data_IF_543707953750
#
_entry.id   IF_543707953750
#
_cell.length_a   1.000
_cell.length_b   1.000
_cell.length_c   1.000
_cell.angle_alpha   90.00
_cell.angle_beta   90.00
_cell.angle_gamma   90.00
#
_symmetry.space_group_name_H-M   'P 1'
#
loop_
_entity.id
_entity.type
_entity.pdbx_description
1 polymer ?
#
# COMPACT_ATOMS: atom_id res chain seq x y z
N UNK A 1 -0.48 14.42 -1.31
CA UNK A 1 0.22 13.86 -1.03
C UNK A 1 1.56 13.19 -2.46
N UNK A 2 2.52 12.56 -2.31
CA UNK A 2 3.53 11.78 -3.16
C UNK A 2 3.07 10.07 -2.48
N UNK A 3 2.58 9.47 -3.33
CA UNK A 3 2.62 8.04 -3.04
C UNK A 3 2.94 6.96 -4.31
N UNK A 4 3.99 6.16 -3.64
CA UNK A 4 4.71 5.54 -4.71
C UNK A 4 3.57 3.87 -4.70
N UNK A 5 4.10 3.49 -5.90
CA UNK A 5 2.56 2.28 -6.39
C UNK A 5 3.52 0.83 -7.12
N UNK A 6 3.70 -0.38 -6.68
CA UNK A 6 4.30 -1.13 -7.30
C UNK A 6 3.51 -2.54 -7.48
N UNK A 7 3.47 -3.29 -8.38
CA UNK A 7 2.81 -4.43 -8.60
C UNK A 7 3.11 -5.50 -9.60
N UNK A 8 3.07 -6.71 -9.40
CA UNK A 8 3.10 -7.52 -10.12
C UNK A 8 2.10 -7.85 -11.44
N UNK A 9 2.35 -8.85 -11.97
CA UNK A 9 1.20 -8.73 -13.12
C UNK A 9 -0.21 -8.97 -12.76
N UNK A 10 -0.15 -9.93 -11.24
CA UNK A 10 -1.44 -9.61 -11.01
C UNK A 10 -2.13 -9.07 -10.70
N UNK A 11 -1.35 -7.99 -10.32
CA UNK A 11 -2.40 -6.57 -9.25
C UNK A 11 -2.01 -5.76 -10.64
N UNK A 12 -1.64 -5.75 -11.69
CA UNK A 12 -1.43 -5.21 -12.87
C UNK A 12 -2.03 -3.37 -13.44
N UNK A 13 -3.95 -4.68 -12.90
CA UNK A 13 -5.43 -3.85 -13.43
C UNK A 13 -5.59 -2.66 -12.28
N UNK A 14 -5.39 -3.43 -10.70
CA UNK A 14 -5.83 -2.59 -9.83
C UNK A 14 -5.10 -1.34 -9.62
N UNK A 15 -3.17 -1.69 -10.28
CA UNK A 15 -2.84 -0.72 -10.24
C UNK A 15 -3.10 0.86 -10.86
N UNK A 16 -3.14 -0.01 -11.98
CA UNK A 16 -3.67 1.27 -12.67
C UNK A 16 -4.99 2.33 -12.48
N UNK A 17 -5.77 1.62 -12.12
CA UNK A 17 -7.06 2.09 -11.90
C UNK A 17 -6.85 2.80 -10.56
N UNK A 18 -6.17 2.33 -9.94
CA UNK A 18 -5.86 3.14 -8.30
C UNK A 18 -4.89 4.72 -8.65
N UNK A 19 -3.72 4.60 -9.82
CA UNK A 19 -3.56 5.61 -10.68
C UNK A 19 -4.36 6.78 -10.76
N UNK A 20 -5.08 6.31 -11.59
CA UNK A 20 -6.34 7.08 -12.11
C UNK A 20 -7.29 7.64 -10.87
N UNK A 21 -7.27 6.82 -9.94
CA UNK A 21 -7.97 7.81 -8.77
C UNK A 21 -7.38 8.61 -7.98
N UNK A 22 -6.20 8.44 -7.89
CA UNK A 22 -5.23 9.17 -6.95
C UNK A 22 -4.77 10.48 -7.53
N UNK A 23 -4.88 10.48 -9.08
CA UNK A 23 -4.34 11.41 -10.35
C UNK A 23 -5.88 12.45 -9.90
N UNK A 24 -7.15 11.63 -10.24
CA UNK A 24 -8.19 12.69 -9.95
C UNK A 24 -8.28 13.46 -8.52
N UNK A 25 -7.96 13.19 -7.40
CA UNK A 25 -8.05 12.98 -5.81
C UNK A 25 -6.71 14.16 -6.19
N UNK A 26 -5.77 14.69 -7.05
CA UNK A 26 -4.98 15.74 -6.81
C UNK A 26 -3.63 14.75 -6.21
N UNK A 27 -3.40 13.47 -6.10
CA UNK A 27 -2.07 12.95 -5.19
C UNK A 27 -0.99 12.73 -6.69
N UNK A 28 0.17 13.03 -6.40
CA UNK A 28 1.43 12.91 -7.41
C UNK A 28 1.91 11.06 -6.91
N UNK A 29 1.44 10.17 -8.22
CA UNK A 29 1.95 9.45 -8.01
C UNK A 29 3.55 8.82 -8.92
N UNK A 30 4.39 7.89 -7.99
CA UNK A 30 5.27 7.41 -8.44
C UNK A 30 5.53 5.83 -8.94
N UNK A 31 5.04 6.07 -10.27
CA UNK A 31 4.84 4.20 -10.32
C UNK A 31 5.88 3.46 -10.81
N UNK A 32 6.51 2.83 -9.78
CA UNK A 32 7.86 1.84 -10.06
C UNK A 32 7.85 0.31 -10.28
N UNK A 33 6.06 0.21 -11.44
CA UNK A 33 5.69 -1.10 -12.09
C UNK A 33 5.17 -2.56 -11.24
N UNK A 34 4.98 -3.15 -12.22
CA UNK A 34 5.19 -3.76 -13.49
C UNK A 34 4.45 -2.65 -14.40
N UNK A 35 4.09 -2.79 -15.65
CA UNK A 35 4.02 -1.99 -16.45
C UNK A 35 3.24 -3.17 -17.40
N UNK A 36 2.80 -3.71 -17.20
CA UNK A 36 1.82 -4.90 -18.41
C UNK A 36 1.38 -6.20 -17.38
N UNK A 37 0.81 -7.21 -18.36
CA UNK A 37 0.22 -8.00 -17.38
C UNK A 37 1.32 -9.64 -18.04
N UNK A 38 2.37 -9.22 -18.21
CA UNK A 38 3.58 -10.12 -18.51
C UNK A 38 3.99 -10.63 -17.21
N UNK A 39 3.96 -11.94 -16.69
CA UNK A 39 4.51 -12.42 -15.94
C UNK A 39 5.78 -11.93 -14.85
N UNK A 40 6.29 -11.79 -14.05
CA UNK A 40 7.34 -10.74 -13.38
C UNK A 40 7.15 -11.47 -11.97
N UNK A 41 8.47 -11.21 -11.27
CA UNK A 41 8.97 -11.70 -9.85
C UNK A 41 8.30 -10.61 -8.87
N UNK A 42 7.32 -10.58 -8.09
CA UNK A 42 6.64 -9.45 -7.20
C UNK A 42 7.65 -8.44 -6.73
N UNK A 43 8.85 -9.44 -5.85
CA UNK A 43 9.95 -8.47 -4.93
C UNK A 43 10.61 -7.56 -5.66
N UNK A 44 10.55 -7.70 -7.21
CA UNK A 44 11.32 -6.88 -7.91
C UNK A 44 10.97 -5.17 -7.67
N UNK A 45 9.14 -5.32 -7.88
CA UNK A 45 8.96 -4.21 -7.97
C UNK A 45 7.95 -3.54 -6.63
N UNK A 46 7.67 -4.35 -5.89
CA UNK A 46 7.53 -4.15 -4.25
C UNK A 46 8.06 -3.16 -3.46
N UNK A 47 9.60 -4.42 -3.74
CA UNK A 47 10.61 -3.19 -2.43
C UNK A 47 11.07 -2.17 -2.97
N UNK A 48 11.01 -1.39 -4.51
CA UNK A 48 11.25 -0.29 -4.51
C UNK A 48 10.52 0.73 -3.54
N UNK A 49 8.93 0.26 -4.45
CA UNK A 49 8.20 1.21 -4.16
C UNK A 49 8.17 1.47 -2.49
N UNK A 50 8.12 0.38 -1.53
CA UNK A 50 8.04 0.40 -0.32
C UNK A 50 9.59 1.33 0.73
N UNK A 51 10.72 0.74 -0.50
CA UNK A 51 11.91 1.88 -0.33
C UNK A 51 11.53 3.07 0.34
N UNK A 52 11.03 3.71 -1.33
CA UNK A 52 10.78 4.98 -1.35
C UNK A 52 9.75 5.73 -0.41
N UNK A 53 8.77 5.36 0.41
CA UNK A 53 8.22 5.43 1.37
C UNK A 53 9.39 5.65 2.85
N UNK A 54 10.27 4.61 2.95
CA UNK A 54 10.97 4.24 4.09
C UNK A 54 11.87 5.37 3.92
N UNK A 55 12.04 5.93 2.82
CA UNK A 55 13.72 6.72 2.52
C UNK A 55 12.93 9.07 2.67
N UNK A 56 11.29 8.81 2.74
CA UNK A 56 10.69 9.96 2.80
C UNK A 56 10.54 10.20 1.25
N UNK A 57 10.86 9.49 0.16
CA UNK A 57 10.74 10.28 -1.11
C UNK A 57 9.17 10.08 -1.62
N UNK A 58 8.41 9.08 -0.98
CA UNK A 58 7.14 9.02 -1.40
C UNK A 58 6.45 9.16 0.26
N UNK A 59 5.49 9.43 0.48
CA UNK A 59 4.75 9.80 1.81
C UNK A 59 3.94 8.74 2.35
N UNK A 60 3.35 7.85 1.35
CA UNK A 60 2.58 6.57 1.31
C UNK A 60 2.98 5.64 0.46
N UNK A 61 2.67 4.37 0.58
CA UNK A 61 3.04 3.56 -0.65
C UNK A 61 1.36 2.54 -0.85
N UNK A 62 1.30 1.82 -1.80
CA UNK A 62 0.20 0.76 -2.71
C UNK A 62 0.57 0.30 -3.30
N UNK A 63 0.69 -1.26 -2.82
CA UNK A 63 1.36 -2.09 -3.17
C UNK A 63 0.18 -3.41 -3.59
N UNK A 64 0.50 -4.37 -5.04
CA UNK A 64 -0.95 -4.71 -5.45
C UNK A 64 -0.35 -6.35 -6.19
N UNK A 65 -0.77 -7.08 -5.69
CA UNK A 65 -0.76 -8.32 -6.18
C UNK A 65 -2.03 -9.38 -6.48
N UNK A 66 -2.21 -10.80 -6.80
CA UNK A 66 -2.72 -11.68 -6.57
C UNK A 66 -3.44 -11.78 -5.64
N UNK A 67 -3.24 -11.85 -4.50
CA UNK A 67 -4.00 -11.87 -3.02
C UNK A 67 -3.34 -11.00 -1.99
N UNK A 68 -1.84 -10.24 -2.35
CA UNK A 68 -1.22 -9.09 -1.75
C UNK A 68 -0.42 -9.72 -0.64
N UNK A 69 -0.48 -11.10 0.11
CA UNK A 69 0.24 -11.38 0.63
C UNK A 69 1.39 -11.10 0.97
N UNK A 70 2.42 -12.14 -0.45
CA UNK A 70 4.25 -11.76 -1.07
C UNK A 70 4.37 -10.22 -0.79
N UNK A 71 3.44 -9.44 -1.41
CA UNK A 71 3.57 -8.10 -1.65
C UNK A 71 3.44 -7.14 -0.04
N UNK A 72 2.91 -7.42 0.82
CA UNK A 72 2.94 -7.48 2.24
C UNK A 72 4.07 -7.48 2.91
N UNK A 73 4.57 -9.15 2.62
CA UNK A 73 5.76 -9.12 3.28
C UNK A 73 6.81 -8.92 3.02
N UNK A 74 7.07 -8.69 1.66
CA UNK A 74 8.29 -7.78 1.04
C UNK A 74 8.21 -6.46 1.59
N UNK A 75 6.98 -5.76 1.71
CA UNK A 75 7.33 -4.32 2.29
C UNK A 75 7.29 -4.32 3.62
N UNK A 76 7.14 -4.87 4.56
CA UNK A 76 7.35 -5.49 6.05
C UNK A 76 8.89 -5.71 6.10
N UNK A 77 9.52 -6.06 5.21
CA UNK A 77 11.05 -6.57 5.38
C UNK A 77 11.95 -5.46 5.03
N UNK A 78 11.29 -4.41 4.99
CA UNK A 78 12.10 -2.59 4.59
C UNK A 78 11.94 -1.90 6.09
N UNK A 79 13.19 -1.41 6.42
CA UNK A 79 12.91 -0.86 8.09
C UNK A 79 12.08 0.20 7.34
N UNK A 80 10.93 0.52 8.75
CA UNK A 80 10.37 1.56 8.93
C UNK A 80 9.30 1.78 7.75
N UNK A 81 8.68 0.91 7.28
CA UNK A 81 7.42 0.27 6.85
C UNK A 81 6.80 -0.64 7.25
N UNK A 82 5.43 0.12 7.68
CA UNK A 82 4.28 -0.79 8.24
C UNK A 82 3.17 -0.82 7.06
N UNK A 83 3.18 -1.47 6.16
CA UNK A 83 2.30 -2.23 5.67
C UNK A 83 1.34 -3.37 6.26
N UNK A 84 0.11 -2.58 5.42
CA UNK A 84 -0.92 -3.33 6.09
C UNK A 84 -1.86 -4.40 4.56
N UNK A 85 -1.84 -5.62 5.00
CA UNK A 85 -2.84 -6.38 3.73
C UNK A 85 -4.53 -5.63 4.11
N UNK A 86 -5.33 -5.07 3.43
CA UNK A 86 -6.55 -4.93 3.25
C UNK A 86 -7.46 -5.56 2.60
N UNK A 87 -8.73 -6.24 3.28
CA UNK A 87 -9.68 -6.75 2.12
C UNK A 87 -11.01 -6.04 2.64
N UNK A 88 -11.26 -5.31 3.39
CA UNK A 88 -12.48 -4.06 3.28
C UNK A 88 -12.36 -2.83 4.10
N UNK A 89 -13.80 -2.59 4.09
CA UNK A 89 -13.38 -1.58 4.43
C UNK A 89 -12.58 -1.22 5.91
N UNK A 90 -13.30 -2.10 7.21
CA UNK A 90 -12.67 -1.81 8.50
C UNK A 90 -11.61 -2.44 8.30
N UNK A 91 -10.72 -3.33 7.68
CA UNK A 91 -9.56 -3.36 7.14
C UNK A 91 -8.50 -1.98 7.16
N UNK A 92 -8.89 -1.19 6.58
CA UNK A 92 -8.45 -0.35 5.66
C UNK A 92 -8.45 0.64 7.19
N UNK A 93 -9.26 0.50 7.44
CA UNK A 93 -9.76 1.90 8.72
C UNK A 93 -8.62 1.80 9.49
N UNK A 94 -8.89 0.65 10.50
CA UNK A 94 -7.91 -0.03 11.50
C UNK A 94 -6.23 0.19 11.17
N UNK A 95 -5.82 -0.11 10.03
CA UNK A 95 -4.64 -0.17 9.74
C UNK A 95 -3.77 1.31 10.08
N UNK A 96 -5.00 2.09 9.66
CA UNK A 96 -4.46 3.68 10.09
C UNK A 96 -4.52 4.32 10.98
N UNK A 97 -5.85 3.71 11.65
CA UNK A 97 -6.24 4.34 13.16
C UNK A 97 -5.53 3.62 14.46
N UNK A 98 -4.81 2.62 14.30
CA UNK A 98 -4.38 1.43 15.15
C UNK A 98 -3.02 1.38 15.39
N UNK A 99 -2.28 1.40 13.37
CA UNK A 99 -1.06 1.19 13.06
C UNK A 99 0.48 1.99 12.74
N UNK A 100 -0.86 3.13 12.32
CA UNK A 100 -0.51 4.49 10.91
C UNK A 100 0.41 3.52 10.14
N UNK A 101 -0.17 2.81 9.29
CA UNK A 101 0.24 2.01 8.41
C UNK A 101 0.69 3.11 6.86
N UNK A 102 1.92 2.67 6.61
CA UNK A 102 1.96 3.76 6.12
C UNK A 102 2.28 3.02 4.41
N UNK A 103 2.06 1.94 4.25
CA UNK A 103 1.51 1.28 3.09
C UNK A 103 1.02 0.09 2.97
N UNK A 104 0.05 0.20 1.89
CA UNK A 104 -0.99 -0.27 1.58
C UNK A 104 -0.81 -1.67 1.25
N UNK A 105 -1.14 -3.16 1.36
CA UNK A 105 -1.26 -4.12 0.16
C UNK A 105 -2.58 -4.56 0.08
N UNK A 106 -2.99 -5.14 -1.09
CA UNK A 106 -4.24 -5.60 -1.65
C UNK A 106 -4.16 -6.59 -2.94
N UNK A 107 -5.23 -7.43 -2.83
CA UNK A 107 -4.90 -8.55 -3.41
C UNK A 107 -6.62 -8.48 -4.78
N UNK A 108 -6.13 -8.34 -5.62
CA UNK A 108 -6.47 -8.48 -7.21
C UNK A 108 -8.13 -9.32 -7.14
N UNK A 109 -7.27 -10.85 -7.25
CA UNK A 109 -8.18 -11.82 -6.76
C UNK A 109 -9.31 -12.05 -6.10
N UNK A 110 -8.86 -11.57 -4.86
CA UNK A 110 -9.34 -11.62 -3.30
C UNK A 110 -10.92 -10.70 -3.42
N UNK A 111 -10.78 -9.81 -4.01
CA UNK A 111 -11.75 -8.29 -3.79
C UNK A 111 -12.07 -7.37 -5.26
N UNK A 112 -13.49 -7.45 -5.46
CA UNK A 112 -13.84 -6.48 -6.56
C UNK A 112 -13.10 -5.31 -6.45
N UNK A 113 -13.14 -4.79 -7.46
CA UNK A 113 -12.25 -3.56 -8.02
C UNK A 113 -13.05 -2.50 -7.32
N UNK A 114 -14.52 -1.86 -6.85
CA UNK A 114 -15.41 -0.87 -6.66
C UNK A 114 -14.89 -0.73 -4.97
N UNK A 115 -14.52 -2.24 -4.18
CA UNK A 115 -14.38 -2.47 -3.04
C UNK A 115 -12.51 -1.68 -2.65
N UNK A 116 -11.34 -1.98 -4.04
CA UNK A 116 -9.91 -1.96 -3.89
C UNK A 116 -10.25 0.48 -3.77
N UNK A 117 -11.29 0.36 -4.39
CA UNK A 117 -11.18 1.80 -4.93
C UNK A 117 -11.45 2.47 -3.52
N UNK A 118 -12.88 2.22 -2.71
CA UNK A 118 -13.20 2.28 -1.79
C UNK A 118 -11.82 1.99 -0.75
N UNK A 119 -11.09 1.23 -0.28
CA UNK A 119 -10.14 1.02 0.71
C UNK A 119 -9.42 2.10 0.30
N UNK A 120 -8.70 2.41 -0.79
CA UNK A 120 -7.90 3.21 -0.87
C UNK A 120 -8.48 5.19 -0.57
N UNK A 121 -9.65 5.02 -0.70
CA UNK A 121 -10.42 6.26 -0.17
C UNK A 121 -10.43 6.25 1.35
N UNK A 122 -10.63 5.01 2.10
CA UNK A 122 -10.57 5.15 3.47
C UNK A 122 -9.18 5.40 3.96
N UNK A 123 -8.36 4.51 3.47
CA UNK A 123 -7.49 4.48 4.10
C UNK A 123 -6.45 5.95 4.07
N UNK A 124 -6.90 6.38 2.61
CA UNK A 124 -5.64 8.21 2.88
C UNK A 124 -6.30 9.25 3.39
N UNK A 125 -7.45 9.03 3.69
CA UNK A 125 -8.48 9.99 4.55
C UNK A 125 -8.35 9.63 5.97
N UNK A 126 -8.11 8.30 6.80
CA UNK A 126 -7.87 8.14 7.72
C UNK A 126 -7.09 8.88 8.52
N UNK A 127 -7.02 9.06 9.49
CA UNK A 127 -5.74 9.32 10.52
C UNK A 127 -5.04 8.57 11.67
N UNK A 128 -4.27 8.81 12.05
CA UNK A 128 -3.67 8.24 13.29
C UNK A 128 -4.51 8.44 14.83
N UNK A 129 -4.62 7.18 15.09
CA UNK A 129 -5.66 8.06 16.66
C UNK A 129 -4.75 8.21 17.83
N UNK A 130 -3.51 7.63 17.77
CA UNK A 130 -1.89 8.35 18.63
C UNK A 130 -2.58 7.51 20.15
N UNK A 131 -2.30 7.92 21.25
CA UNK A 131 -2.93 7.66 22.02
C UNK A 131 -2.07 6.19 22.88
N UNK A 132 -2.53 5.06 23.05
CA UNK A 132 -1.98 3.90 23.80
C UNK A 132 -1.25 3.23 22.15
N UNK A 133 -1.78 3.55 21.34
CA UNK A 133 -1.33 3.06 19.85
C UNK A 133 0.42 3.69 18.98
N UNK A 134 0.38 4.85 20.14
CA UNK A 134 1.89 5.36 19.63
C UNK A 134 3.08 4.79 19.92
N UNK A 135 2.97 4.20 21.31
CA UNK A 135 4.47 3.14 22.10
C UNK A 135 4.61 1.85 21.21
N UNK A 136 3.20 0.95 20.73
CA UNK A 136 3.32 -0.10 20.22
C UNK A 136 3.71 0.35 18.58
N UNK A 137 3.59 1.20 18.09
CA UNK A 137 3.74 1.94 16.59
C UNK A 137 5.66 2.16 16.92
N UNK A 138 5.76 2.63 17.67
CA UNK A 138 7.34 2.71 17.89
C UNK A 138 8.16 1.58 18.36
N UNK A 139 7.75 0.63 18.58
CA UNK A 139 8.46 -0.67 18.98
C UNK A 139 8.58 -1.40 17.39
N UNK A 140 7.61 -1.14 16.51
CA UNK A 140 7.29 -1.56 15.34
C UNK A 140 8.70 -1.02 14.59
N UNK A 141 8.38 0.18 14.32
CA UNK A 141 9.67 1.11 14.13
C UNK A 141 10.88 1.10 14.33
N UNK A 142 11.53 0.22 15.63
CA UNK A 142 12.25 0.45 16.31
C UNK A 142 12.87 -1.43 15.83
N UNK A 143 12.04 -2.16 15.10
CA UNK A 143 12.08 -3.73 14.78
C UNK A 143 13.49 -3.60 13.08
#
# INVERSE_FOLDING_TARGET
MKISLGSDHAGFRYKEKVKELLGSLGHQVKDFGTFSEEPVDYPLFIRPAAEAVARGECDRGIVFGGSGNGEAMVANKVHGVRCALCWNEESARLSRQHNDANVLSMGERLIPEDLALKIVRIWLETGFDGGRHERRVAMLNAM
#
